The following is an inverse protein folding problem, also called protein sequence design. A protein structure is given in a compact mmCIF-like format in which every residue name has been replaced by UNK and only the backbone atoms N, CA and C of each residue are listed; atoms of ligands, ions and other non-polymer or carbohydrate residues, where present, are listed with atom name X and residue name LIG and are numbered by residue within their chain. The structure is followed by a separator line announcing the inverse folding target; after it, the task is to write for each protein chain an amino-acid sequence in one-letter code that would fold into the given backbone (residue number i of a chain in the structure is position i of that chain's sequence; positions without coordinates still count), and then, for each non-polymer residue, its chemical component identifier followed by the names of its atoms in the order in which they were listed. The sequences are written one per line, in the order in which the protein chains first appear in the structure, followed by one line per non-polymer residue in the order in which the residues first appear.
data_IF_830751034630
#
_entry.id   IF_830751034630
#
_cell.length_a   1.000
_cell.length_b   1.000
_cell.length_c   1.000
_cell.angle_alpha   90.00
_cell.angle_beta   90.00
_cell.angle_gamma   90.00
#
_symmetry.space_group_name_H-M   'P 1'
#
loop_
_entity.id
_entity.type
_entity.pdbx_description
1 polymer ?
#
# COMPACT_ATOMS: atom_id res chain seq x y z
N UNK A 1 -4.22 6.91 -16.11
CA UNK A 1 -3.43 6.28 -15.09
C UNK A 1 -2.52 5.36 -16.04
N UNK A 2 -2.77 4.11 -16.25
CA UNK A 2 -2.33 2.87 -17.10
C UNK A 2 -1.82 3.56 -18.61
N UNK A 3 -2.72 4.60 -19.27
CA UNK A 3 -2.63 5.09 -20.93
C UNK A 3 -1.62 6.00 -20.42
N UNK A 4 -1.43 7.00 -19.76
CA UNK A 4 0.02 7.96 -19.30
C UNK A 4 1.54 7.09 -19.14
N UNK A 5 1.19 6.04 -18.32
CA UNK A 5 2.44 4.91 -18.04
C UNK A 5 2.76 4.55 -19.40
N UNK A 6 1.73 3.92 -20.36
CA UNK A 6 2.52 3.23 -21.40
C UNK A 6 3.05 4.14 -22.74
N UNK A 7 3.06 5.51 -22.31
CA UNK A 7 4.12 6.74 -23.16
C UNK A 7 5.18 6.72 -22.45
N UNK A 8 5.59 6.33 -21.14
CA UNK A 8 7.08 6.64 -20.58
C UNK A 8 7.79 5.10 -20.44
N UNK A 9 8.28 4.77 -20.77
CA UNK A 9 9.07 3.44 -20.98
C UNK A 9 9.81 3.32 -19.76
N UNK A 10 10.47 4.17 -18.75
CA UNK A 10 10.52 4.07 -17.65
C UNK A 10 9.58 3.92 -16.58
N UNK A 11 8.49 4.24 -16.74
CA UNK A 11 7.32 3.89 -15.72
C UNK A 11 6.39 2.54 -15.76
N UNK A 12 6.41 2.14 -14.76
CA UNK A 12 5.61 0.98 -14.52
C UNK A 12 4.38 1.25 -13.74
N UNK A 13 2.98 0.93 -13.78
CA UNK A 13 1.60 1.17 -13.44
C UNK A 13 1.54 -0.42 -12.99
N UNK A 14 1.92 -0.06 -12.15
CA UNK A 14 1.30 -1.31 -10.77
C UNK A 14 -0.18 -1.57 -10.14
N UNK A 15 -0.70 -1.86 -10.79
CA UNK A 15 -2.12 -2.13 -10.52
C UNK A 15 -3.06 -3.49 -10.65
N UNK A 16 -2.80 -4.28 -9.80
CA UNK A 16 -3.14 -5.57 -10.14
C UNK A 16 -2.29 -6.21 -10.89
N UNK A 17 -0.47 -6.22 -10.69
CA UNK A 17 0.16 -6.76 -11.86
C UNK A 17 1.75 -6.42 -11.38
N UNK A 18 2.70 -7.51 -12.05
CA UNK A 18 4.20 -7.28 -12.09
C UNK A 18 4.89 -6.94 -12.98
N UNK A 19 5.95 -6.56 -12.86
CA UNK A 19 7.36 -5.86 -13.64
C UNK A 19 8.48 -6.46 -12.92
N UNK A 20 9.52 -6.70 -13.62
CA UNK A 20 10.59 -7.12 -13.66
C UNK A 20 11.60 -5.73 -13.67
N UNK A 21 12.40 -5.16 -13.05
CA UNK A 21 13.29 -4.12 -13.21
C UNK A 21 14.42 -4.32 -12.88
N UNK A 22 15.78 -3.85 -13.34
CA UNK A 22 17.12 -4.20 -12.81
C UNK A 22 17.16 -5.52 -12.17
N UNK A 23 16.34 -6.71 -13.31
CA UNK A 23 16.26 -8.14 -12.13
C UNK A 23 15.38 -8.35 -11.35
N UNK A 24 14.84 -7.38 -10.35
CA UNK A 24 14.60 -7.53 -9.53
C UNK A 24 12.83 -7.44 -9.66
N UNK A 25 12.23 -8.29 -9.16
CA UNK A 25 10.31 -8.71 -9.41
C UNK A 25 9.92 -7.86 -8.34
N UNK A 26 8.80 -6.86 -9.21
CA UNK A 26 7.91 -6.53 -8.25
C UNK A 26 6.11 -7.01 -8.45
N UNK A 27 6.24 -6.79 -7.40
CA UNK A 27 4.22 -6.73 -7.89
C UNK A 27 3.45 -5.69 -6.64
N UNK A 28 2.45 -5.33 -7.31
CA UNK A 28 1.57 -3.79 -7.09
C UNK A 28 0.71 -3.85 -6.65
N UNK A 29 -0.26 -3.27 -5.90
CA UNK A 29 -1.62 -3.11 -6.08
C UNK A 29 -2.04 -2.33 -5.37
N UNK A 30 -3.29 -1.08 -5.01
CA UNK A 30 -3.63 -0.16 -4.12
C UNK A 30 -3.75 -0.53 -3.29
N UNK A 31 -4.49 -1.86 -3.09
CA UNK A 31 -4.90 -2.69 -1.70
C UNK A 31 -6.38 -1.89 -1.30
N UNK A 32 -6.46 -0.92 -1.00
CA UNK A 32 -7.54 -0.31 -0.70
C UNK A 32 -7.87 -0.53 1.20
N UNK A 33 -9.29 0.00 1.59
CA UNK A 33 -9.74 -1.09 2.42
C UNK A 33 -10.88 -1.79 2.40
N UNK A 34 -10.90 -3.05 3.52
CA UNK A 34 -11.99 -4.11 3.25
C UNK A 34 -13.38 -3.30 3.68
N UNK A 35 -14.61 -3.59 2.99
CA UNK A 35 -15.59 -3.12 3.62
C UNK A 35 -16.52 -3.51 5.45
N UNK A 36 -16.68 -2.66 6.12
CA UNK A 36 -16.90 -2.99 7.65
C UNK A 36 -18.15 -2.63 7.86
N UNK A 37 -18.41 -2.73 9.19
CA UNK A 37 -19.43 -1.75 9.72
C UNK A 37 -18.63 -0.57 10.42
N UNK A 38 -17.46 -0.40 10.44
CA UNK A 38 -16.63 1.11 10.94
C UNK A 38 -16.27 1.66 9.48
N UNK A 39 -16.09 1.01 8.40
CA UNK A 39 -16.28 2.01 6.97
C UNK A 39 -17.46 2.44 6.52
N UNK A 40 -18.88 2.09 7.17
CA UNK A 40 -19.94 2.41 6.85
C UNK A 40 -20.17 3.64 7.69
N UNK A 41 -20.03 3.34 8.94
CA UNK A 41 -20.29 3.96 10.13
C UNK A 41 -19.46 5.46 9.85
N UNK A 42 -18.13 5.61 9.36
CA UNK A 42 -17.16 6.95 9.70
C UNK A 42 -17.09 7.42 8.27
N UNK A 43 -17.88 7.43 7.04
CA UNK A 43 -17.52 7.60 5.84
C UNK A 43 -17.47 8.91 5.70
N UNK A 44 -18.78 9.40 6.29
CA UNK A 44 -18.69 10.90 6.51
C UNK A 44 -17.58 11.89 6.44
N UNK A 45 -16.07 11.27 7.65
CA UNK A 45 -15.27 11.57 8.06
C UNK A 45 -14.22 11.02 6.75
N UNK A 46 -14.42 10.60 5.80
CA UNK A 46 -13.42 10.63 4.58
C UNK A 46 -14.23 11.27 3.04
N UNK A 47 -12.98 12.12 2.74
CA UNK A 47 -12.87 13.20 1.52
C UNK A 47 -13.61 12.09 0.48
N UNK A 48 -12.92 10.58 0.05
CA UNK A 48 -13.18 10.20 -0.77
C UNK A 48 -14.59 9.52 -1.34
N UNK A 49 -15.32 9.53 0.01
CA UNK A 49 -17.12 9.01 0.02
C UNK A 49 -17.38 10.29 -0.39
N UNK A 50 -16.88 11.23 -0.42
CA UNK A 50 -18.17 12.93 -0.17
C UNK A 50 -17.33 13.40 -1.56
N UNK A 51 -15.94 13.57 -2.67
CA UNK A 51 -15.17 13.70 -3.92
C UNK A 51 -15.75 12.49 -4.80
N UNK A 52 -15.43 11.64 -4.96
CA UNK A 52 -15.46 10.60 -5.43
C UNK A 52 -16.60 10.05 -6.31
N UNK A 53 -17.37 10.40 -7.11
CA UNK A 53 -18.12 9.74 -7.74
C UNK A 53 -18.68 8.49 -7.95
N UNK A 54 -19.65 7.61 -7.44
CA UNK A 54 -19.60 6.14 -6.99
C UNK A 54 -18.49 5.34 -6.59
N UNK A 55 -18.36 5.94 -5.46
CA UNK A 55 -16.68 5.48 -4.80
C UNK A 55 -17.29 4.15 -3.83
N UNK A 56 -18.27 4.06 -3.10
CA UNK A 56 -18.96 2.70 -3.07
C UNK A 56 -20.45 2.12 -4.31
N UNK A 57 -19.86 1.06 -4.63
CA UNK A 57 -19.15 0.26 -4.10
C UNK A 57 -17.87 -0.50 -5.03
N UNK A 58 -17.41 0.74 -5.61
CA UNK A 58 -16.50 0.29 -6.38
C UNK A 58 -15.18 0.23 -5.49
N UNK A 59 -14.77 1.02 -4.39
CA UNK A 59 -13.33 0.89 -3.41
C UNK A 59 -13.18 -0.79 -3.18
N UNK A 60 -15.10 -1.21 -2.72
CA UNK A 60 -15.15 -2.35 -2.12
C UNK A 60 -14.65 -3.40 -3.29
N UNK A 61 -14.81 -3.15 -4.57
CA UNK A 61 -14.85 -3.82 -5.85
C UNK A 61 -13.36 -4.15 -5.61
N UNK A 62 -12.57 -3.41 -5.79
CA UNK A 62 -10.94 -2.74 -6.05
C UNK A 62 -10.26 -3.59 -5.01
N UNK A 63 -10.37 -3.86 -3.48
CA UNK A 63 -9.96 -3.96 -2.64
C UNK A 63 -9.99 -5.35 -2.73
N UNK A 64 -11.29 -6.06 -3.13
CA UNK A 64 -11.55 -7.61 -3.72
C UNK A 64 -10.60 -8.01 -4.60
N UNK A 65 -10.72 -7.15 -5.33
CA UNK A 65 -9.39 -7.94 -6.46
C UNK A 65 -8.45 -7.76 -6.35
N UNK A 66 -7.48 -6.48 -5.40
CA UNK A 66 -6.44 -6.36 -4.89
C UNK A 66 -5.98 -7.43 -4.00
N UNK A 67 -6.78 -8.13 -3.21
CA UNK A 67 -6.69 -9.29 -2.19
C UNK A 67 -6.12 -10.31 -3.31
N UNK A 68 -7.64 -10.59 -4.43
CA UNK A 68 -7.65 -12.00 -5.42
C UNK A 68 -6.10 -12.33 -6.07
N UNK A 69 -5.49 -10.77 -6.39
CA UNK A 69 -4.18 -10.70 -6.89
C UNK A 69 -3.27 -11.48 -6.18
N UNK A 70 -3.06 -10.97 -4.70
CA UNK A 70 -2.57 -11.20 -4.07
C UNK A 70 -2.27 -12.56 -3.48
N UNK A 71 -3.41 -13.27 -3.65
CA UNK A 71 -3.65 -14.35 -3.97
C UNK A 71 -3.16 -15.47 -4.66
N UNK A 72 -3.07 -15.06 -6.05
CA UNK A 72 -3.21 -15.63 -7.27
C UNK A 72 -1.61 -15.90 -7.66
N UNK A 73 -1.95 -17.06 -8.50
CA UNK A 73 -0.26 -17.48 -8.92
C UNK A 73 0.25 -15.96 -9.77
N UNK A 74 -0.53 -15.24 -10.13
CA UNK A 74 -0.11 -13.86 -11.04
C UNK A 74 0.93 -13.17 -9.99
N UNK A 75 0.38 -13.07 -8.69
CA UNK A 75 1.20 -12.39 -7.72
C UNK A 75 2.38 -13.36 -7.27
N UNK A 76 2.86 -14.86 -7.45
CA UNK A 76 3.66 -15.02 -6.69
C UNK A 76 5.32 -14.76 -7.55
N UNK A 77 6.21 -14.88 -5.83
CA UNK A 77 7.72 -14.59 -5.88
C UNK A 77 8.00 -13.23 -6.78
N UNK A 78 7.59 -12.27 -6.12
CA UNK A 78 7.59 -11.11 -5.66
C UNK A 78 9.53 -10.89 -4.63
N UNK A 79 9.96 -10.65 -5.23
CA UNK A 79 11.38 -9.29 -4.51
C UNK A 79 10.43 -8.55 -3.42
N UNK A 80 9.56 -7.59 -4.35
CA UNK A 80 9.21 -6.67 -3.69
C UNK A 80 7.76 -6.51 -3.32
N UNK A 81 7.12 -6.18 -2.80
CA UNK A 81 5.57 -5.69 -2.84
C UNK A 81 5.40 -4.78 -2.79
N UNK A 82 4.72 -3.52 -3.86
CA UNK A 82 4.39 -1.99 -3.47
C UNK A 82 2.56 -2.17 -2.86
N UNK A 83 2.46 -1.34 -2.26
CA UNK A 83 1.01 -1.04 -1.91
C UNK A 83 1.06 0.22 -1.74
N UNK A 84 -0.58 1.53 -1.72
CA UNK A 84 -0.67 2.16 -1.03
C UNK A 84 -1.26 1.87 -0.06
N UNK A 85 -2.11 1.22 0.79
CA UNK A 85 -2.66 1.31 1.92
C UNK A 85 -1.96 0.47 2.63
N UNK A 86 -1.55 0.80 4.24
CA UNK A 86 -0.93 -0.28 5.14
C UNK A 86 -1.35 -1.77 5.56
N UNK A 87 -0.18 -2.21 5.10
CA UNK A 87 -0.97 -4.26 5.01
C UNK A 87 -0.54 -4.40 6.14
N UNK A 88 -0.59 -4.07 7.41
CA UNK A 88 -0.82 -4.30 8.63
C UNK A 88 -0.95 -2.68 9.57
N UNK A 89 -1.22 -3.52 10.70
CA UNK A 89 -1.57 -2.62 11.94
C UNK A 89 -0.40 -1.71 12.68
N UNK A 90 0.84 -2.20 12.18
CA UNK A 90 2.10 -2.04 13.06
C UNK A 90 2.28 -1.21 11.95
N UNK A 91 1.79 -0.75 10.62
CA UNK A 91 2.45 0.57 10.01
C UNK A 91 1.37 1.87 10.55
N UNK A 92 0.29 1.52 11.39
CA UNK A 92 -0.12 2.69 12.05
C UNK A 92 0.75 3.64 13.44
N UNK A 93 0.90 4.94 12.69
CA UNK A 93 1.84 5.50 13.94
C UNK A 93 1.07 5.88 14.91
N UNK A 94 2.28 5.93 16.26
CA UNK A 94 1.55 5.82 17.66
C UNK A 94 0.67 6.68 18.13
N UNK A 95 0.51 8.11 17.32
CA UNK A 95 -0.31 9.23 17.21
C UNK A 95 -1.56 8.54 16.92
N UNK A 96 -1.73 7.49 16.10
CA UNK A 96 -3.11 7.46 15.53
C UNK A 96 -3.31 6.10 15.69
N UNK A 97 -2.83 5.30 16.93
CA UNK A 97 -3.05 4.16 17.37
C UNK A 97 -4.69 4.15 18.32
N UNK A 98 -5.74 3.57 17.84
CA UNK A 98 -6.91 3.68 17.94
C UNK A 98 -7.89 4.59 17.59
N UNK A 99 -6.98 5.87 16.70
CA UNK A 99 -8.27 5.83 15.62
C UNK A 99 -9.21 5.23 14.76
N UNK A 100 -10.63 5.67 14.53
CA UNK A 100 -11.66 4.95 14.20
C UNK A 100 -11.12 4.75 12.42
N UNK A 101 -10.77 6.04 12.27
CA UNK A 101 -10.45 5.96 10.77
C UNK A 101 -9.27 4.86 10.41
N UNK A 102 -8.80 4.33 11.19
CA UNK A 102 -7.42 3.36 10.85
C UNK A 102 -8.45 2.23 10.10
N UNK A 103 -9.36 1.73 10.04
CA UNK A 103 -10.41 1.27 9.26
C UNK A 103 -10.20 1.96 7.61
N UNK A 104 -10.19 3.43 7.13
CA UNK A 104 -9.75 3.40 5.99
C UNK A 104 -8.07 3.13 5.47
N UNK A 105 -7.09 3.46 6.39
CA UNK A 105 -6.18 3.38 6.20
C UNK A 105 -5.23 1.96 5.92
N UNK A 106 -5.67 0.76 7.11
CA UNK A 106 -4.95 -0.46 7.41
C UNK A 106 -6.05 -1.56 6.61
N UNK A 107 -5.62 -2.25 5.20
CA UNK A 107 -5.83 -3.22 4.93
C UNK A 107 -4.88 -4.52 5.56
N UNK A 108 -5.40 -5.11 6.61
CA UNK A 108 -4.29 -6.30 7.41
C UNK A 108 -4.35 -7.15 5.98
N UNK A 109 -3.01 -7.64 5.42
CA UNK A 109 -2.53 -8.58 4.95
C UNK A 109 -1.91 -9.52 4.94
N UNK A 110 -1.19 -9.29 6.65
CA UNK A 110 -0.05 -10.49 6.81
C UNK A 110 -0.09 -11.91 6.34
N UNK A 111 -1.31 -12.60 6.08
CA UNK A 111 -1.71 -13.84 6.13
C UNK A 111 -0.70 -14.00 4.51
N UNK A 112 -1.18 -12.91 3.26
CA UNK A 112 -1.36 -13.00 2.21
C UNK A 112 0.63 -12.41 1.89
N UNK A 113 1.06 -11.60 2.74
CA UNK A 113 2.26 -11.27 3.06
C UNK A 113 3.47 -12.48 3.43
N UNK A 114 3.05 -13.66 4.31
CA UNK A 114 3.59 -14.20 5.12
C UNK A 114 3.94 -15.71 3.47
N UNK A 115 2.77 -15.66 2.41
CA UNK A 115 2.56 -16.18 1.79
C UNK A 115 3.43 -16.52 1.04
N UNK A 116 3.73 -14.70 0.21
CA UNK A 116 4.46 -14.31 -0.89
C UNK A 116 5.97 -14.30 -0.66
N UNK A 117 5.77 -13.87 0.80
CA UNK A 117 7.25 -13.55 1.39
C UNK A 117 8.61 -13.01 0.65
N UNK A 118 7.73 -11.60 -0.10
CA UNK A 118 8.78 -10.85 -0.59
C UNK A 118 9.95 -10.62 0.52
N UNK A 119 11.22 -9.86 0.30
CA UNK A 119 12.23 -9.52 0.93
C UNK A 119 11.44 -7.85 1.17
N UNK A 120 11.22 -7.45 0.54
CA UNK A 120 10.52 -6.04 0.93
C UNK A 120 8.95 -5.85 1.05
N UNK A 121 8.39 -5.29 1.18
CA UNK A 121 7.08 -4.60 1.17
C UNK A 121 7.32 -2.99 1.45
N UNK A 122 6.70 -1.45 0.57
CA UNK A 122 6.96 -0.97 0.28
C UNK A 122 4.96 -0.32 0.54
N UNK A 123 4.65 1.17 1.26
CA UNK A 123 3.70 1.43 1.20
C UNK A 123 3.25 2.56 1.55
N UNK A 124 2.73 3.29 1.18
CA UNK A 124 2.24 4.76 1.37
C UNK A 124 1.27 5.02 2.54
N UNK A 125 0.56 6.24 1.87
CA UNK A 125 -1.13 6.79 2.89
C UNK A 125 -0.76 7.31 4.15
N UNK A 126 -0.14 6.86 4.62
CA UNK A 126 0.13 7.44 6.16
C UNK A 126 1.39 8.70 5.54
N UNK A 127 1.13 9.24 6.47
CA UNK A 127 2.53 10.78 6.36
C UNK A 127 3.42 10.61 7.68
N UNK A 128 3.83 9.44 8.21
CA UNK A 128 4.48 8.62 9.25
C UNK A 128 5.65 7.67 8.51
N UNK A 129 6.90 7.31 8.56
CA UNK A 129 7.71 6.48 8.82
C UNK A 129 7.30 5.31 9.23
N UNK A 130 7.16 4.40 8.28
CA UNK A 130 7.31 2.82 9.44
C UNK A 130 8.97 1.74 8.50
N UNK A 131 9.49 1.37 9.69
CA UNK A 131 10.27 0.46 9.14
C UNK A 131 10.68 -0.89 10.36
N UNK A 132 10.01 -1.67 9.65
CA UNK A 132 10.21 -2.94 10.82
C UNK A 132 9.92 -4.39 9.99
N UNK A 133 10.13 -5.58 10.81
CA UNK A 133 9.41 -6.72 9.65
C UNK A 133 8.87 -7.46 10.71
N UNK A 134 8.01 -8.67 9.65
CA UNK A 134 7.02 -9.36 9.47
C UNK A 134 7.09 -10.53 9.22
N UNK A 135 7.84 -11.60 9.47
CA UNK A 135 8.96 -12.61 9.34
C UNK A 135 9.85 -12.40 8.28
N UNK A 136 9.91 -12.64 7.84
CA UNK A 136 11.49 -12.09 6.25
C UNK A 136 11.59 -11.29 6.09
N UNK A 137 9.68 -10.58 6.06
CA UNK A 137 9.42 -9.42 5.33
C UNK A 137 10.01 -8.33 5.80
N UNK A 138 10.22 -7.54 5.07
CA UNK A 138 11.08 -5.82 5.56
C UNK A 138 9.61 -4.96 5.47
N UNK A 139 9.70 -4.26 6.21
CA UNK A 139 8.04 -3.39 5.66
C UNK A 139 8.16 -2.11 5.62
N UNK A 140 8.19 -1.31 4.47
CA UNK A 140 9.40 0.27 5.06
C UNK A 140 8.15 1.00 3.99
N UNK A 141 7.73 2.45 4.74
CA UNK A 141 6.94 3.51 4.27
C UNK A 141 8.03 4.82 4.97
N UNK A 142 8.44 5.72 3.28
CA UNK A 142 8.73 7.20 3.67
C UNK A 142 8.22 8.16 2.62
N UNK A 143 7.30 8.56 3.28
CA UNK A 143 6.38 9.34 2.56
C UNK A 143 7.00 10.84 3.18
N UNK A 144 6.43 11.40 1.62
CA UNK A 144 6.59 13.07 2.11
C UNK A 144 5.84 13.51 2.82
N UNK A 145 4.56 13.01 2.35
CA UNK A 145 3.35 14.06 3.03
C UNK A 145 2.70 15.04 2.23
N UNK A 146 2.19 15.83 2.60
CA UNK A 146 1.52 16.81 2.13
C UNK A 146 1.92 18.74 2.34
N UNK A 147 2.47 18.70 0.91
CA UNK A 147 3.79 20.50 1.02
C UNK A 147 3.08 21.59 1.29
N UNK A 148 3.30 22.22 2.55
CA UNK A 148 2.30 23.24 3.38
C UNK A 148 0.73 22.72 4.49
N UNK A 149 1.03 21.89 4.44
CA UNK A 149 0.04 21.18 4.66
C UNK A 149 0.10 19.90 6.18
N UNK A 150 0.90 18.96 5.81
CA UNK A 150 1.32 17.63 6.90
C UNK A 150 2.53 16.88 6.00
N UNK A 151 3.35 17.90 6.39
CA UNK A 151 5.25 17.24 5.97
C UNK A 151 5.23 16.01 7.06
N UNK A 152 5.75 15.39 6.74
CA UNK A 152 6.48 14.07 7.34
C UNK A 152 8.22 14.36 7.59
N UNK A 153 8.57 14.94 8.84
CA UNK A 153 9.46 15.92 9.40
C UNK A 153 10.49 14.35 9.46
N UNK A 154 10.46 13.55 9.45
CA UNK A 154 11.81 12.15 8.94
C UNK A 154 11.46 11.88 7.61
N UNK A 155 11.48 12.27 6.71
CA UNK A 155 11.05 12.20 5.60
C UNK A 155 12.89 11.97 5.47
N UNK A 156 13.24 10.93 4.59
CA UNK A 156 14.45 10.71 4.18
C UNK A 156 14.45 10.92 2.76
N UNK A 157 15.05 11.84 2.40
CA UNK A 157 15.20 12.18 0.67
C UNK A 157 15.93 11.15 -0.21
N UNK A 158 17.16 10.87 0.32
CA UNK A 158 17.88 9.34 -0.61
C UNK A 158 17.56 8.28 0.27
N UNK A 159 16.54 7.93 0.57
CA UNK A 159 16.87 6.30 1.06
C UNK A 159 16.76 5.38 -0.23
N UNK A 160 17.96 4.51 0.13
CA UNK A 160 18.32 3.35 -0.74
C UNK A 160 18.26 2.67 -0.15
N UNK A 161 17.52 1.40 -0.49
CA UNK A 161 17.36 0.18 0.09
C UNK A 161 17.75 -1.28 -0.97
N UNK A 162 19.12 -1.61 -0.70
CA UNK A 162 19.20 -2.90 -0.88
C UNK A 162 18.51 -4.57 -1.25
N UNK A 163 17.74 -4.80 -2.11
CA UNK A 163 16.53 -5.95 -1.76
C UNK A 163 17.66 -7.07 -1.69
N UNK A 164 19.08 -7.13 -2.42
CA UNK A 164 19.53 -8.17 -2.55
C UNK A 164 20.12 -8.81 -1.15
N UNK A 165 20.18 -7.52 -0.22
CA UNK A 165 21.00 -7.73 1.12
C UNK A 165 19.48 -8.06 2.26
N UNK A 166 18.61 -8.04 1.76
CA UNK A 166 17.53 -8.26 2.83
C UNK A 166 17.03 -9.85 3.38
#
# INVERSE_FOLDING_TARGET
MARAASLLPNLHWLHNTKATIGGVRFAGTPLWFRPSLATVKYADQLNDFALIRDFTPWVYEENAKAIAFLRSDAAKGPDVVVTHHLPSKRSVAPRYVGSSLNCYFVCAVEAEMKALAPSLWIHGHTHDNADYRLGTTRVLCNPYGYAGHDLNRNFIEKLVVDVEGL
#
